data_IF_866708187097
#
_entry.id   IF_866708187097
#
_cell.length_a   1.000
_cell.length_b   1.000
_cell.length_c   1.000
_cell.angle_alpha   90.00
_cell.angle_beta   90.00
_cell.angle_gamma   90.00
#
_symmetry.space_group_name_H-M   'P 1'
#
loop_
_entity.id
_entity.type
_entity.pdbx_description
1 polymer ?
#
# COMPACT_ATOMS: atom_id res chain seq x y z
N UNK A 1 3.16 -7.31 -17.20
CA UNK A 1 3.04 -6.25 -16.82
C UNK A 1 2.54 -5.98 -15.54
N UNK A 2 3.05 -5.14 -14.45
CA UNK A 2 3.05 -5.01 -13.30
C UNK A 2 3.00 -3.43 -12.55
N UNK A 3 2.41 -3.39 -11.66
CA UNK A 3 1.58 -2.00 -11.42
C UNK A 3 1.77 -1.54 -9.75
N UNK A 4 2.67 -0.48 -9.68
CA UNK A 4 2.41 0.30 -8.22
C UNK A 4 1.23 0.79 -7.76
N UNK A 5 0.60 -0.30 -7.43
CA UNK A 5 -0.77 0.56 -7.12
C UNK A 5 -1.19 1.31 -5.88
N UNK A 6 0.12 1.55 -5.14
CA UNK A 6 0.23 2.52 -3.70
C UNK A 6 1.71 3.04 -4.27
N UNK A 7 1.86 4.25 -3.92
CA UNK A 7 3.29 4.26 -3.96
C UNK A 7 3.48 5.36 -2.27
N UNK A 8 4.30 5.16 -1.94
CA UNK A 8 4.83 5.59 -0.51
C UNK A 8 3.86 6.49 0.57
N UNK A 9 2.66 5.44 0.80
CA UNK A 9 1.58 5.82 1.65
C UNK A 9 1.89 5.77 3.28
N UNK A 10 2.96 4.91 3.28
CA UNK A 10 3.44 4.85 4.62
C UNK A 10 4.83 5.78 5.26
N UNK A 11 4.38 6.76 6.39
CA UNK A 11 5.37 7.70 6.97
C UNK A 11 6.57 6.99 7.12
N UNK A 12 7.51 7.89 7.80
CA UNK A 12 8.77 7.35 8.31
C UNK A 12 8.39 6.63 9.98
N UNK A 13 7.02 7.35 10.60
CA UNK A 13 6.99 7.10 11.56
C UNK A 13 6.14 5.68 12.12
N UNK A 14 5.61 5.24 10.33
CA UNK A 14 4.85 4.38 10.15
C UNK A 14 3.44 4.62 10.05
N UNK A 15 2.91 5.89 10.41
CA UNK A 15 1.29 6.27 9.74
C UNK A 15 0.89 6.17 8.52
N UNK A 16 -0.17 6.41 7.83
CA UNK A 16 -0.31 7.02 6.75
C UNK A 16 -0.66 8.72 6.85
N UNK A 17 -0.64 9.19 5.97
CA UNK A 17 -0.30 10.53 5.99
C UNK A 17 -1.83 11.76 5.88
N UNK A 18 -2.19 12.64 6.07
CA UNK A 18 -3.69 13.15 5.33
C UNK A 18 -3.11 14.03 4.27
N UNK A 19 -3.01 13.16 3.24
CA UNK A 19 -2.77 13.59 1.85
C UNK A 19 -4.04 13.90 1.36
N UNK A 20 -4.59 14.57 0.30
CA UNK A 20 -5.42 15.09 -0.30
C UNK A 20 -6.48 13.87 -0.76
N UNK A 21 -5.97 12.71 -1.05
CA UNK A 21 -6.75 11.32 -1.07
C UNK A 21 -7.35 10.43 0.16
N UNK A 22 -6.26 10.51 1.07
CA UNK A 22 -6.84 10.00 2.27
C UNK A 22 -7.75 10.96 3.36
N UNK A 23 -7.81 12.40 3.27
CA UNK A 23 -8.60 13.39 3.35
C UNK A 23 -10.25 13.09 2.77
N UNK A 24 -9.83 12.89 1.30
CA UNK A 24 -10.95 12.58 0.74
C UNK A 24 -11.69 11.18 0.75
N UNK A 25 -11.11 9.95 1.45
CA UNK A 25 -11.64 8.86 1.61
C UNK A 25 -11.71 8.68 3.24
N UNK A 26 -11.36 9.42 3.94
CA UNK A 26 -11.08 9.97 5.17
C UNK A 26 -10.75 9.16 5.94
N UNK A 27 -9.98 7.77 5.38
CA UNK A 27 -9.26 6.76 6.53
C UNK A 27 -8.31 5.91 5.31
N UNK A 28 -6.53 6.05 5.45
CA UNK A 28 -5.49 5.83 4.68
C UNK A 28 -5.45 4.11 4.39
N UNK A 29 -6.09 3.35 5.07
CA UNK A 29 -6.23 1.98 4.89
C UNK A 29 -7.34 1.47 4.32
N UNK A 30 -8.85 2.14 4.31
CA UNK A 30 -9.44 2.52 3.36
C UNK A 30 -8.84 2.59 2.19
N UNK A 31 -8.46 3.33 2.01
CA UNK A 31 -7.82 4.38 0.63
C UNK A 31 -7.20 2.83 0.11
N UNK A 32 -5.67 2.23 0.23
CA UNK A 32 -4.99 1.49 0.00
C UNK A 32 -6.31 0.15 -0.47
N UNK A 33 -7.20 -0.47 0.93
CA UNK A 33 -8.10 -1.42 0.25
C UNK A 33 -9.11 -1.25 -0.98
N UNK A 34 -9.54 -0.11 -1.02
CA UNK A 34 -9.77 0.45 -2.49
C UNK A 34 -9.40 0.25 -3.33
N UNK A 35 -7.93 1.15 -3.63
CA UNK A 35 -7.32 0.56 -4.73
C UNK A 35 -7.16 -0.47 -5.06
N UNK A 36 -6.47 -1.11 -4.47
CA UNK A 36 -5.78 -3.02 -4.36
C UNK A 36 -7.75 -3.50 -4.93
N UNK A 37 -8.08 -3.43 -4.57
CA UNK A 37 -9.72 -4.05 -4.92
C UNK A 37 -10.11 -3.72 -6.01
N UNK A 38 -9.95 -2.15 -6.66
CA UNK A 38 -10.37 -1.89 -8.01
C UNK A 38 -9.22 -1.85 -8.83
N UNK A 39 -8.15 -1.89 -8.51
CA UNK A 39 -6.59 -2.07 -9.31
C UNK A 39 -7.06 -4.02 -9.66
N UNK A 40 -7.51 -5.00 -8.93
CA UNK A 40 -7.69 -6.43 -9.11
C UNK A 40 -8.83 -6.17 -10.25
N UNK A 41 -10.15 -5.80 -9.98
CA UNK A 41 -11.13 -5.70 -10.76
C UNK A 41 -10.98 -5.52 -12.20
N UNK A 42 -10.25 -4.33 -12.49
CA UNK A 42 -10.08 -3.15 -13.66
C UNK A 42 -8.42 -3.70 -14.06
N UNK A 43 -7.38 -4.49 -13.60
CA UNK A 43 -6.39 -4.98 -14.75
C UNK A 43 -6.14 -6.06 -13.92
N UNK A 44 -7.28 -7.38 -14.27
CA UNK A 44 -7.05 -8.53 -14.67
C UNK A 44 -6.10 -9.33 -14.69
N UNK A 45 -5.16 -9.78 -14.59
CA UNK A 45 -3.80 -10.40 -14.90
C UNK A 45 -2.23 -9.50 -14.74
N UNK A 46 -2.74 -8.12 -14.45
CA UNK A 46 -1.30 -7.59 -13.58
C UNK A 46 -1.05 -7.96 -12.31
N UNK A 47 0.40 -7.76 -11.71
CA UNK A 47 0.51 -7.90 -10.93
C UNK A 47 0.66 -7.15 -10.09
N UNK A 48 0.27 -6.75 -8.99
CA UNK A 48 0.01 -5.89 -8.07
C UNK A 48 0.85 -4.99 -7.06
N UNK A 49 2.29 -4.18 -7.04
CA UNK A 49 2.71 -4.01 -5.87
C UNK A 49 2.34 -2.86 -5.00
N UNK A 50 2.69 -2.41 -3.80
CA UNK A 50 3.18 -1.81 -3.01
C UNK A 50 4.21 -1.24 -3.27
N UNK A 51 4.45 0.10 -3.37
CA UNK A 51 6.39 0.34 -3.33
C UNK A 51 6.48 1.52 -2.42
N UNK A 52 8.13 1.16 -1.84
CA UNK A 52 8.37 2.51 -0.93
C UNK A 52 10.26 2.33 -0.95
N UNK A 53 10.29 3.78 -0.31
CA UNK A 53 11.65 4.16 -0.09
C UNK A 53 11.78 3.53 1.62
N UNK A 54 13.27 3.83 2.11
CA UNK A 54 13.32 3.79 3.44
C UNK A 54 12.66 2.61 4.17
N UNK A 55 12.35 1.56 3.64
CA UNK A 55 11.80 0.63 4.18
C UNK A 55 11.90 -0.20 5.24
N UNK A 56 13.84 -0.01 5.45
CA UNK A 56 14.35 -0.42 6.28
C UNK A 56 14.07 0.21 7.81
N UNK A 57 13.84 1.20 7.66
CA UNK A 57 13.21 2.06 8.98
C UNK A 57 12.24 1.39 9.52
N UNK A 58 13.02 1.00 11.13
CA UNK A 58 12.16 0.21 12.21
C UNK A 58 10.25 0.83 11.62
N UNK A 59 10.04 1.90 12.39
CA UNK A 59 8.51 2.07 12.40
C UNK A 59 7.88 2.15 10.82
N UNK A 60 8.22 2.22 9.76
CA UNK A 60 8.18 2.38 8.61
C UNK A 60 7.74 0.89 8.08
N UNK A 61 8.64 -0.08 8.37
CA UNK A 61 8.69 -1.41 8.14
C UNK A 61 7.32 -1.60 9.14
N UNK A 62 7.10 -1.63 10.44
CA UNK A 62 6.43 -2.11 11.12
C UNK A 62 4.63 -1.94 10.54
N UNK A 63 4.99 0.00 9.74
CA UNK A 63 3.81 0.34 9.36
C UNK A 63 3.27 -0.16 7.63
N UNK A 64 4.51 -0.81 7.31
CA UNK A 64 4.24 -1.30 5.76
C UNK A 64 3.70 -3.16 6.43
N UNK A 65 4.40 -3.43 7.06
CA UNK A 65 3.97 -5.10 7.67
C UNK A 65 2.04 -5.18 7.87
N UNK A 66 1.60 -3.94 8.64
CA UNK A 66 0.81 -3.74 9.39
C UNK A 66 -0.20 -3.45 8.19
N UNK A 67 0.33 -3.00 7.05
CA UNK A 67 -0.91 -3.16 5.81
C UNK A 67 -0.91 -4.11 4.66
N UNK A 68 0.11 -4.83 4.86
CA UNK A 68 0.41 -6.14 4.44
C UNK A 68 -0.60 -6.90 4.77
N UNK A 69 -0.76 -7.10 6.30
CA UNK A 69 -0.79 -8.11 7.09
C UNK A 69 -2.68 -7.72 7.31
N UNK A 70 -3.17 -6.23 7.24
CA UNK A 70 -4.54 -5.93 6.85
C UNK A 70 -5.25 -6.48 5.53
N UNK A 71 -4.76 -6.39 4.10
CA UNK A 71 -4.70 -6.89 3.23
C UNK A 71 -5.06 -8.26 2.91
N UNK A 72 -4.13 -9.06 3.81
CA UNK A 72 -4.09 -10.48 3.39
C UNK A 72 -5.62 -11.32 4.61
N UNK A 73 -5.41 -10.07 5.64
CA UNK A 73 -7.05 -10.90 6.67
C UNK A 73 -8.11 -10.10 6.01
N UNK A 74 -8.23 -9.17 4.84
CA UNK A 74 -9.52 -9.15 4.05
C UNK A 74 -9.50 -9.82 2.95
N UNK A 75 -8.83 -10.64 2.57
CA UNK A 75 -8.55 -10.99 1.20
C UNK A 75 -8.29 -10.30 0.27
N UNK A 76 -7.68 -9.56 0.37
CA UNK A 76 -7.34 -8.69 -0.71
C UNK A 76 -6.33 -8.64 -1.14
N UNK A 77 -5.97 -9.19 -2.69
CA UNK A 77 -4.86 -9.61 -2.97
C UNK A 77 -3.75 -8.43 -3.88
N UNK A 78 -3.03 -8.28 -3.18
CA UNK A 78 -1.24 -8.42 -3.49
C UNK A 78 -0.23 -9.23 -3.79
N UNK A 79 0.69 -8.98 -4.75
CA UNK A 79 1.10 -9.84 -5.25
C UNK A 79 2.69 -9.78 -4.86
N UNK A 80 3.27 -8.30 -4.36
CA UNK A 80 4.34 -8.19 -3.40
C UNK A 80 4.63 -6.86 -3.14
N UNK A 81 5.40 -6.65 -2.96
CA UNK A 81 6.29 -5.13 -1.85
C UNK A 81 7.69 -5.32 -3.04
N UNK A 82 7.49 -4.20 -3.79
CA UNK A 82 9.01 -3.45 -4.35
C UNK A 82 9.47 -2.25 -3.03
N UNK A 83 10.76 -2.69 -3.34
CA UNK A 83 11.98 -1.33 -2.58
C UNK A 83 12.54 -0.58 -3.38
N UNK A 84 12.04 0.58 -3.14
CA UNK A 84 13.20 1.73 -4.43
C UNK A 84 14.47 1.60 -4.13
N UNK A 85 15.23 1.38 -2.70
CA UNK A 85 16.63 1.30 -2.36
C UNK A 85 17.48 2.34 -2.66
N UNK A 86 16.63 3.49 -2.81
CA UNK A 86 17.97 5.02 -2.74
C UNK A 86 18.48 4.79 -1.21
#
# INVERSE_FOLDING_TARGET
YDWDVENEVIHADGSCPPTTRVQGIGDGDVLVKLAFTFAREYAPGTELYYNDFNARRPAKRDGITRLVRMLQKEGIRMDGIRIQSH
#
